data_IF_948468899734
#
_entry.id   IF_948468899734
#
_cell.length_a   1.000
_cell.length_b   1.000
_cell.length_c   1.000
_cell.angle_alpha   90.00
_cell.angle_beta   90.00
_cell.angle_gamma   90.00
#
_symmetry.space_group_name_H-M   'P 1'
#
loop_
_entity.id
_entity.type
_entity.pdbx_description
1 polymer ?
#
# COMPACT_ATOMS: atom_id res chain seq x y z
N UNK A 1 64.61 -15.46 52.74
CA UNK A 1 63.82 -14.44 51.95
C UNK A 1 64.42 -14.35 51.00
N UNK A 2 64.53 -14.71 49.30
CA UNK A 2 65.07 -13.90 48.65
C UNK A 2 64.99 -12.71 48.27
N UNK A 3 66.33 -12.28 48.25
CA UNK A 3 67.10 -10.85 47.92
C UNK A 3 66.25 -10.50 46.78
N UNK A 4 66.05 -10.98 45.48
CA UNK A 4 65.69 -10.90 44.70
C UNK A 4 63.50 -10.53 44.40
N UNK A 5 63.22 -11.17 45.44
CA UNK A 5 61.75 -10.99 45.67
C UNK A 5 61.91 -9.72 46.41
N UNK A 6 62.63 -8.98 47.50
CA UNK A 6 62.58 -8.14 47.93
C UNK A 6 62.83 -6.61 46.76
N UNK A 7 63.34 -6.69 46.04
CA UNK A 7 63.72 -6.06 44.83
C UNK A 7 62.69 -5.64 43.75
N UNK A 8 61.88 -6.93 43.66
CA UNK A 8 60.79 -6.89 42.48
C UNK A 8 58.90 -6.79 42.90
N UNK A 9 59.09 -6.54 44.57
CA UNK A 9 57.67 -6.32 45.54
C UNK A 9 57.34 -4.55 44.89
N UNK A 10 58.13 -3.96 44.76
CA UNK A 10 57.76 -2.29 44.23
C UNK A 10 57.68 -2.03 42.77
N UNK A 11 58.26 -3.08 41.86
CA UNK A 11 57.44 -3.42 40.89
C UNK A 11 56.27 -3.66 40.15
N UNK A 12 56.28 -4.96 41.11
CA UNK A 12 54.78 -5.51 40.70
C UNK A 12 53.78 -4.92 41.25
N UNK A 13 54.12 -4.12 42.55
CA UNK A 13 52.88 -2.88 42.79
C UNK A 13 52.48 -1.84 42.10
N UNK A 14 53.62 -0.93 41.43
CA UNK A 14 53.66 -0.22 40.18
C UNK A 14 52.97 -0.89 39.41
N UNK A 15 53.40 -2.00 38.28
CA UNK A 15 52.83 -2.74 37.06
C UNK A 15 50.87 -2.97 37.44
N UNK A 16 50.89 -3.69 39.04
CA UNK A 16 49.71 -3.88 39.26
C UNK A 16 48.73 -2.52 39.11
N UNK A 17 49.05 -1.36 39.84
CA UNK A 17 47.72 0.26 39.81
C UNK A 17 48.06 0.29 38.47
N UNK A 18 48.71 0.01 38.01
CA UNK A 18 48.94 0.20 36.32
C UNK A 18 47.96 -0.39 35.68
N UNK A 19 47.89 -1.87 35.87
CA UNK A 19 46.51 -2.70 35.28
C UNK A 19 45.38 -2.22 35.61
N UNK A 20 45.02 -1.56 37.14
CA UNK A 20 43.89 -1.82 37.47
C UNK A 20 43.50 -0.24 36.91
N UNK A 21 44.32 0.63 36.70
CA UNK A 21 44.03 1.94 36.29
C UNK A 21 43.59 1.86 34.71
N UNK A 22 44.64 1.09 33.97
CA UNK A 22 44.11 1.05 32.55
C UNK A 22 42.75 -0.08 32.29
N UNK A 23 42.32 -0.96 33.19
CA UNK A 23 41.09 -1.58 32.95
C UNK A 23 39.77 -1.06 33.59
N UNK A 24 40.08 0.17 34.47
CA UNK A 24 39.33 1.16 34.56
C UNK A 24 38.61 2.09 33.73
N UNK A 25 39.92 2.49 32.66
CA UNK A 25 39.72 3.58 31.80
C UNK A 25 38.95 2.40 30.88
N UNK A 26 39.31 1.04 30.46
CA UNK A 26 38.64 0.29 29.26
C UNK A 26 37.26 0.39 29.35
N UNK A 27 37.15 -0.70 30.87
CA UNK A 27 35.45 -0.66 31.17
C UNK A 27 34.72 0.98 31.01
N UNK A 28 35.22 1.71 31.18
CA UNK A 28 34.43 3.04 31.42
C UNK A 28 34.10 3.32 29.95
N UNK A 29 35.38 3.70 29.27
CA UNK A 29 35.25 3.36 27.89
C UNK A 29 34.34 2.69 26.88
N UNK A 30 34.41 1.24 27.11
CA UNK A 30 33.32 0.04 26.94
C UNK A 30 31.52 0.42 27.34
N UNK A 31 31.49 0.73 28.54
CA UNK A 31 30.39 1.12 29.33
C UNK A 31 29.81 2.11 28.15
N UNK A 32 30.37 3.51 28.25
CA UNK A 32 30.00 4.51 27.06
C UNK A 32 29.57 4.35 25.86
N UNK A 33 30.12 3.53 25.45
CA UNK A 33 29.96 3.07 23.94
C UNK A 33 28.57 2.01 24.10
N UNK A 34 28.81 1.09 24.88
CA UNK A 34 27.62 0.13 24.78
C UNK A 34 26.33 1.14 24.86
N UNK A 35 26.03 2.04 26.11
CA UNK A 35 25.48 3.22 26.24
C UNK A 35 24.47 4.27 25.30
N UNK A 36 25.44 4.48 24.14
CA UNK A 36 25.17 5.20 23.16
C UNK A 36 24.98 4.23 22.12
N UNK A 37 25.23 3.16 21.90
CA UNK A 37 24.44 2.16 21.14
C UNK A 37 23.25 1.91 21.64
N UNK A 38 22.70 1.38 22.70
CA UNK A 38 21.61 1.54 23.42
C UNK A 38 20.93 2.67 22.83
N UNK A 39 21.39 3.69 23.41
CA UNK A 39 20.65 4.99 22.95
C UNK A 39 19.74 5.34 21.44
N UNK A 40 21.16 4.72 20.90
CA UNK A 40 20.45 5.21 19.25
C UNK A 40 19.70 3.99 18.82
N UNK A 41 19.58 2.51 19.13
CA UNK A 41 19.10 1.80 18.84
C UNK A 41 17.46 2.10 19.58
N UNK A 42 17.52 2.84 20.94
CA UNK A 42 16.04 2.88 21.14
C UNK A 42 15.47 4.17 20.58
N UNK A 43 15.99 4.99 19.79
CA UNK A 43 15.68 6.05 18.86
C UNK A 43 15.39 5.86 17.64
N UNK A 44 16.12 5.09 16.66
CA UNK A 44 15.63 3.86 15.71
C UNK A 44 14.52 3.49 16.00
N UNK A 45 13.88 2.68 17.16
CA UNK A 45 13.15 1.65 17.30
C UNK A 45 11.94 2.50 17.56
N UNK A 46 11.97 3.74 17.96
CA UNK A 46 10.97 4.39 18.33
C UNK A 46 10.91 5.52 16.50
N UNK A 47 11.41 5.65 16.08
CA UNK A 47 11.11 6.21 14.86
C UNK A 47 10.25 5.03 13.75
N UNK A 48 10.80 4.23 13.67
CA UNK A 48 10.56 2.74 12.99
C UNK A 48 8.93 2.94 13.32
N UNK A 49 8.49 2.90 14.69
CA UNK A 49 7.19 2.70 15.40
C UNK A 49 6.19 3.75 14.71
N UNK A 50 6.73 4.82 14.60
CA UNK A 50 6.29 5.98 14.22
C UNK A 50 5.98 5.81 12.56
N UNK A 51 6.42 5.43 12.09
CA UNK A 51 6.14 5.37 10.51
C UNK A 51 5.31 4.36 10.13
N UNK A 52 5.56 3.27 10.84
CA UNK A 52 4.71 1.99 10.61
C UNK A 52 2.65 2.61 11.39
N UNK A 53 3.23 3.37 12.34
CA UNK A 53 1.52 4.02 12.78
C UNK A 53 0.97 4.67 11.93
N UNK A 54 1.95 6.05 11.20
CA UNK A 54 1.57 6.75 10.58
C UNK A 54 0.70 6.33 8.96
N UNK A 55 1.59 4.82 8.68
CA UNK A 55 1.21 4.15 7.68
C UNK A 55 0.01 3.27 7.91
N UNK A 56 -0.02 2.98 9.05
CA UNK A 56 -1.33 2.36 9.45
C UNK A 56 -2.48 2.68 9.56
N UNK A 57 -2.09 4.41 9.93
CA UNK A 57 -2.88 5.57 10.01
C UNK A 57 -4.14 5.90 8.48
N UNK A 58 -2.65 5.70 7.45
CA UNK A 58 -3.11 6.13 5.93
C UNK A 58 -3.86 5.23 6.05
N UNK A 59 -3.89 3.97 5.92
CA UNK A 59 -4.36 2.80 5.47
C UNK A 59 -6.03 2.31 6.27
N UNK A 60 -6.08 3.01 7.29
CA UNK A 60 -6.98 3.08 8.35
C UNK A 60 -8.15 4.06 7.30
N UNK A 61 -7.34 5.44 6.58
CA UNK A 61 -8.37 6.85 6.25
C UNK A 61 -8.81 5.94 4.55
N UNK A 62 -7.99 5.05 4.51
CA UNK A 62 -8.17 4.70 2.78
C UNK A 62 -9.53 3.87 3.33
N UNK A 63 -9.46 3.10 4.02
CA UNK A 63 -10.15 1.74 4.18
C UNK A 63 -11.66 2.39 4.71
N UNK A 64 -11.55 3.64 5.59
CA UNK A 64 -12.78 4.13 5.80
C UNK A 64 -13.66 4.88 4.40
N UNK A 65 -12.29 5.42 3.66
CA UNK A 65 -13.30 5.87 2.48
C UNK A 65 -13.66 5.46 1.41
N UNK A 66 -13.05 4.02 1.55
CA UNK A 66 -13.77 2.68 0.85
C UNK A 66 -15.11 2.65 1.44
N UNK A 67 -15.11 1.77 2.46
CA UNK A 67 -16.74 1.58 3.24
C UNK A 67 -17.68 2.52 3.04
N UNK A 68 -17.30 3.75 2.75
CA UNK A 68 -18.17 5.72 2.72
C UNK A 68 -18.45 5.34 1.09
N UNK A 69 -17.77 5.00 0.27
CA UNK A 69 -17.60 5.33 -1.30
C UNK A 69 -18.97 3.67 -1.95
N UNK A 70 -18.83 2.52 -0.82
CA UNK A 70 -19.41 1.02 -0.69
C UNK A 70 -20.43 1.48 -0.58
N UNK A 71 -20.98 2.13 0.68
CA UNK A 71 -22.30 3.08 1.27
C UNK A 71 -22.85 3.45 0.42
N UNK A 72 -22.53 4.43 -0.01
CA UNK A 72 -22.70 5.61 -1.29
C UNK A 72 -23.72 5.00 -2.50
N UNK A 73 -22.77 4.01 -3.18
CA UNK A 73 -22.87 3.33 -4.27
C UNK A 73 -24.05 2.16 -3.82
N UNK A 74 -23.88 1.39 -2.66
CA UNK A 74 -25.37 0.42 -2.31
C UNK A 74 -26.91 1.20 -1.96
N UNK A 75 -26.34 2.32 -2.05
CA UNK A 75 -27.59 3.81 -1.89
C UNK A 75 -28.40 3.94 -3.05
N UNK A 76 -27.08 4.41 -3.74
CA UNK A 76 -27.31 4.68 -5.49
C UNK A 76 -28.44 3.82 -6.23
N UNK A 77 -27.24 2.63 -6.53
CA UNK A 77 -27.73 1.58 -6.77
C UNK A 77 -29.30 1.21 -6.84
N UNK A 78 -29.81 0.51 -6.09
CA UNK A 78 -31.03 0.20 -5.63
C UNK A 78 -31.98 1.59 -6.51
N UNK A 79 -31.62 2.97 -6.56
CA UNK A 79 -32.52 4.03 -7.01
C UNK A 79 -32.30 4.11 -8.48
N UNK A 80 -31.40 3.57 -9.05
CA UNK A 80 -30.85 3.39 -10.41
C UNK A 80 -31.89 2.70 -11.13
N UNK A 81 -31.60 1.15 -10.11
CA UNK A 81 -32.64 0.50 -11.46
C UNK A 81 -33.64 0.62 -11.07
N UNK A 82 -34.76 1.12 -9.98
CA UNK A 82 -36.27 1.41 -9.61
C UNK A 82 -36.58 2.31 -10.76
N UNK A 83 -35.55 3.64 -11.49
CA UNK A 83 -35.95 4.57 -12.10
C UNK A 83 -35.84 3.82 -13.21
N UNK A 84 -35.09 3.04 -13.98
CA UNK A 84 -34.75 2.47 -15.47
C UNK A 84 -35.75 1.45 -15.26
N UNK A 85 -36.27 0.54 -14.36
CA UNK A 85 -37.67 0.15 -14.28
C UNK A 85 -38.98 1.32 -14.76
N UNK A 86 -38.66 2.45 -13.79
CA UNK A 86 -39.95 2.84 -13.88
C UNK A 86 -40.39 3.68 -15.20
N UNK A 87 -39.19 4.40 -15.92
CA UNK A 87 -39.18 5.05 -17.07
C UNK A 87 -39.61 4.02 -18.23
N UNK A 88 -39.06 2.64 -17.99
CA UNK A 88 -39.41 1.44 -19.33
C UNK A 88 -40.90 1.07 -19.17
N UNK A 89 -41.80 1.65 -17.59
CA UNK A 89 -43.29 1.50 -17.48
C UNK A 89 -43.81 2.42 -17.79
N UNK A 90 -43.59 3.52 -17.77
CA UNK A 90 -44.20 5.05 -17.83
C UNK A 90 -43.88 5.59 -19.24
N UNK A 91 -42.87 5.62 -19.62
CA UNK A 91 -42.19 5.88 -21.34
C UNK A 91 -42.07 4.13 -22.03
N UNK A 92 -42.82 3.11 -22.10
CA UNK A 92 -42.70 2.13 -23.11
C UNK A 92 -42.19 2.83 -24.40
N UNK A 93 -41.03 1.76 -24.97
CA UNK A 93 -40.51 2.60 -26.36
C UNK A 93 -41.89 1.80 -27.42
N UNK A 94 -41.85 2.64 -28.25
CA UNK A 94 -43.12 2.40 -28.86
C UNK A 94 -43.23 1.40 -29.91
N UNK A 95 -44.24 0.42 -30.32
CA UNK A 95 -43.72 -1.11 -31.19
C UNK A 95 -43.11 -0.82 -31.78
N UNK A 96 -42.81 0.16 -32.56
CA UNK A 96 -42.34 0.14 -33.73
C UNK A 96 -40.41 0.18 -33.46
N UNK A 97 -40.39 1.05 -32.06
CA UNK A 97 -38.58 0.71 -31.86
C UNK A 97 -38.07 -0.54 -31.25
N UNK A 98 -39.24 -1.60 -30.62
CA UNK A 98 -38.83 -2.32 -29.42
C UNK A 98 -38.13 -3.59 -31.01
N UNK A 99 -36.93 -4.10 -31.05
CA UNK A 99 -36.13 -5.12 -32.08
C UNK A 99 -37.15 -6.07 -31.73
N UNK A 100 -38.56 -6.98 -32.53
CA UNK A 100 -38.90 -8.36 -32.53
C UNK A 100 -38.04 -9.08 -33.03
N UNK A 101 -38.18 -10.63 -32.37
CA UNK A 101 -37.42 -11.70 -33.07
C UNK A 101 -37.13 -12.14 -34.30
N UNK A 102 -38.16 -11.37 -35.63
CA UNK A 102 -38.14 -11.77 -36.69
C UNK A 102 -36.86 -10.52 -37.45
N UNK A 103 -36.95 -8.97 -36.89
CA UNK A 103 -36.33 -8.39 -37.11
C UNK A 103 -34.59 -8.62 -36.64
N UNK A 104 -34.44 -8.98 -35.08
CA UNK A 104 -33.31 -9.65 -34.72
C UNK A 104 -32.39 -10.71 -35.51
N UNK A 105 -33.49 -11.71 -36.09
CA UNK A 105 -33.33 -12.46 -37.22
C UNK A 105 -32.41 -11.76 -38.45
N UNK A 106 -33.40 -11.14 -39.24
CA UNK A 106 -32.91 -10.11 -40.13
C UNK A 106 -31.68 -9.69 -39.90
N UNK A 107 -31.19 -9.06 -38.82
CA UNK A 107 -30.39 -8.13 -38.64
C UNK A 107 -28.83 -9.36 -38.51
N UNK A 108 -28.96 -10.01 -37.68
CA UNK A 108 -28.19 -11.31 -37.64
C UNK A 108 -27.86 -12.22 -39.14
N UNK A 109 -28.66 -12.15 -39.82
CA UNK A 109 -28.76 -12.35 -41.19
C UNK A 109 -27.90 -11.64 -41.97
N UNK A 110 -28.26 -10.43 -41.70
CA UNK A 110 -27.23 -9.66 -42.64
C UNK A 110 -25.93 -9.63 -42.35
N UNK A 111 -25.78 -9.61 -40.91
CA UNK A 111 -24.29 -9.66 -40.42
C UNK A 111 -23.70 -10.66 -40.53
N UNK A 112 -24.01 -12.41 -40.31
CA UNK A 112 -23.70 -13.32 -41.18
C UNK A 112 -23.39 -12.90 -42.63
N UNK A 113 -24.32 -12.54 -43.57
CA UNK A 113 -24.06 -12.04 -45.14
C UNK A 113 -22.80 -10.97 -45.12
N UNK A 114 -22.62 -10.11 -44.19
CA UNK A 114 -21.58 -8.94 -44.38
C UNK A 114 -20.47 -9.72 -43.94
N UNK A 115 -20.22 -10.53 -42.86
CA UNK A 115 -19.50 -11.11 -42.15
C UNK A 115 -18.55 -12.12 -43.55
N UNK A 116 -19.54 -12.95 -44.26
CA UNK A 116 -18.96 -13.49 -45.32
C UNK A 116 -18.64 -12.89 -47.01
N UNK A 117 -19.24 -11.44 -47.08
CA UNK A 117 -19.01 -10.81 -47.78
C UNK A 117 -17.54 -10.20 -47.76
N UNK A 118 -16.58 -10.35 -46.57
CA UNK A 118 -15.45 -10.12 -46.28
C UNK A 118 -14.71 -8.90 -46.73
N UNK A 119 -16.11 -7.72 -46.88
CA UNK A 119 -15.41 -6.55 -46.56
C UNK A 119 -14.66 -5.90 -45.86
N UNK A 120 -13.76 -5.02 -45.20
CA UNK A 120 -13.00 -4.70 -43.99
C UNK A 120 -14.08 -3.55 -43.96
N UNK A 121 -14.34 -3.42 -43.31
CA UNK A 121 -15.78 -2.13 -43.03
C UNK A 121 -14.58 -0.71 -42.25
N UNK A 122 -14.95 0.44 -42.61
CA UNK A 122 -13.99 1.51 -41.95
C UNK A 122 -13.99 1.09 -40.45
N UNK A 123 -12.75 1.70 -40.50
CA UNK A 123 -11.74 1.73 -39.18
C UNK A 123 -13.04 2.23 -37.92
N UNK A 124 -13.17 2.02 -37.17
CA UNK A 124 -13.78 2.76 -36.06
C UNK A 124 -13.22 3.36 -35.76
N UNK A 125 -13.23 4.76 -35.68
CA UNK A 125 -12.25 5.62 -35.45
C UNK A 125 -12.69 5.47 -33.41
N UNK A 126 -11.54 5.19 -32.60
CA UNK A 126 -11.11 5.28 -31.50
C UNK A 126 -11.48 6.35 -31.06
N UNK A 127 -12.89 6.85 -30.49
CA UNK A 127 -13.45 7.93 -30.51
C UNK A 127 -12.87 8.77 -29.11
N UNK A 128 -12.30 9.93 -29.03
CA UNK A 128 -12.11 10.38 -27.85
C UNK A 128 -12.60 10.68 -26.68
N UNK A 129 -12.76 9.68 -25.75
CA UNK A 129 -13.25 9.94 -24.26
C UNK A 129 -13.62 11.18 -23.87
N UNK A 130 -14.56 11.41 -24.42
CA UNK A 130 -15.25 13.08 -23.80
C UNK A 130 -14.72 12.95 -22.53
N UNK A 131 -13.05 13.96 -21.76
CA UNK A 131 -13.12 14.97 -20.72
C UNK A 131 -13.37 15.98 -20.98
N UNK A 132 -14.74 15.85 -20.18
CA UNK A 132 -16.12 16.84 -19.48
C UNK A 132 -15.26 17.05 -18.42
N UNK A 133 -15.11 18.11 -17.78
CA UNK A 133 -14.82 18.59 -16.21
C UNK A 133 -15.97 18.81 -15.56
#
# INVERSE_FOLDING_TARGET
MNPFLRMAVPWIGGAAVVMVLGAGVALYGSSRYHDGIAEANADHTMAELNEFKAQTGRLAGIATTFEASVAELRAAEPKVIERYTRVEVQSPLPAGCRIDAGRLQHINEAGRLANTAGQPGPAVPVGARGDQR
#
